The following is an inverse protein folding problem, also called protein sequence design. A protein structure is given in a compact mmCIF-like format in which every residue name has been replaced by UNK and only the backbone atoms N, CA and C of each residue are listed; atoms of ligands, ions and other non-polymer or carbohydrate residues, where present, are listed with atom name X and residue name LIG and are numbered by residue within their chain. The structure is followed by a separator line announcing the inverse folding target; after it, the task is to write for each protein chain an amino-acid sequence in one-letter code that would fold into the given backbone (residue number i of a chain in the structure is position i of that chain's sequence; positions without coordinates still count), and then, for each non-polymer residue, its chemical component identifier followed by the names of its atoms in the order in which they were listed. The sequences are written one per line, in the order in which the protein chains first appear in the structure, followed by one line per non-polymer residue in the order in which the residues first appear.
data_IF_932784083506
#
_entry.id   IF_932784083506
#
_cell.length_a   1.000
_cell.length_b   1.000
_cell.length_c   1.000
_cell.angle_alpha   90.00
_cell.angle_beta   90.00
_cell.angle_gamma   90.00
#
_symmetry.space_group_name_H-M   'P 1'
#
loop_
_entity.id
_entity.type
_entity.pdbx_description
1 polymer ?
#
# COMPACT_ATOMS: atom_id res chain seq x y z
N UNK A 1 10.07 -6.35 -17.64
CA UNK A 1 11.43 -6.69 -17.42
C UNK A 1 12.31 -4.67 -17.58
N UNK A 2 12.38 -4.25 -16.86
CA UNK A 2 13.38 -2.83 -16.39
C UNK A 2 14.69 -3.76 -15.80
N UNK A 3 15.59 -4.62 -17.13
CA UNK A 3 16.55 -5.44 -16.46
C UNK A 3 17.77 -4.44 -17.43
N UNK A 4 18.80 -3.68 -16.62
CA UNK A 4 19.44 -3.21 -17.47
C UNK A 4 19.92 -0.90 -17.24
N UNK A 5 18.94 -0.67 -16.76
CA UNK A 5 19.33 0.30 -16.12
C UNK A 5 19.88 0.71 -14.76
N UNK A 6 20.92 0.99 -14.79
CA UNK A 6 21.55 1.56 -13.71
C UNK A 6 21.90 3.02 -13.35
N UNK A 7 20.87 3.78 -12.64
CA UNK A 7 20.96 4.77 -12.25
C UNK A 7 21.41 5.20 -11.26
N UNK A 8 22.94 5.76 -10.99
CA UNK A 8 23.51 6.20 -10.27
C UNK A 8 22.33 7.43 -9.40
N UNK A 9 22.55 7.18 -7.54
CA UNK A 9 22.00 8.52 -6.92
C UNK A 9 20.73 8.57 -6.75
N UNK A 10 19.54 7.26 -7.06
CA UNK A 10 18.61 7.10 -6.80
C UNK A 10 18.53 7.08 -5.38
N UNK A 11 17.59 8.53 -4.84
CA UNK A 11 17.18 8.38 -3.41
C UNK A 11 16.20 7.76 -2.72
N UNK A 12 15.01 7.62 -3.73
CA UNK A 12 13.77 7.76 -3.42
C UNK A 12 13.12 6.47 -4.39
N UNK A 13 12.29 4.93 -4.32
CA UNK A 13 12.31 4.43 -5.11
C UNK A 13 10.34 4.32 -4.64
N UNK A 14 9.23 4.55 -5.28
CA UNK A 14 8.05 4.36 -5.42
C UNK A 14 7.17 3.54 -5.99
N UNK A 15 7.03 2.37 -5.69
CA UNK A 15 6.17 1.30 -5.60
C UNK A 15 4.46 1.73 -6.19
N UNK A 16 4.20 2.01 -6.95
CA UNK A 16 2.60 2.79 -7.68
C UNK A 16 1.43 1.50 -7.03
N UNK A 17 1.93 0.36 -6.88
CA UNK A 17 1.44 -0.94 -6.80
C UNK A 17 2.31 -2.08 -5.67
N UNK A 18 1.65 -2.47 -5.22
CA UNK A 18 2.06 -3.73 -4.36
C UNK A 18 2.80 -4.76 -5.72
N UNK A 19 4.25 -5.00 -5.33
CA UNK A 19 4.54 -6.22 -6.30
C UNK A 19 3.72 -7.43 -5.86
N UNK A 20 3.42 -8.17 -6.94
CA UNK A 20 2.56 -9.50 -6.34
C UNK A 20 3.70 -10.81 -6.37
N UNK A 21 4.67 -10.59 -6.40
CA UNK A 21 5.64 -11.42 -5.69
C UNK A 21 6.86 -10.53 -5.00
N UNK A 22 7.09 -11.22 -3.85
CA UNK A 22 7.66 -10.67 -2.50
C UNK A 22 9.28 -10.58 -3.00
N UNK A 23 10.06 -10.89 -3.85
CA UNK A 23 11.15 -11.12 -4.11
C UNK A 23 11.37 -10.14 -5.06
N UNK A 24 10.09 -9.53 -6.22
CA UNK A 24 10.32 -8.11 -6.74
C UNK A 24 10.27 -6.79 -5.84
N UNK A 25 9.99 -6.90 -5.13
CA UNK A 25 9.96 -5.79 -3.90
C UNK A 25 11.41 -5.45 -3.80
N UNK A 26 11.71 -6.35 -3.12
CA UNK A 26 13.25 -6.33 -3.13
C UNK A 26 14.28 -5.88 -4.06
N UNK A 27 14.12 -6.34 -5.16
CA UNK A 27 14.48 -6.37 -6.38
C UNK A 27 14.33 -4.43 -6.86
N UNK A 28 12.89 -4.29 -6.43
CA UNK A 28 12.80 -2.55 -6.85
C UNK A 28 13.47 -1.77 -5.34
N UNK A 29 13.39 -2.01 -4.73
CA UNK A 29 13.86 -0.78 -3.77
C UNK A 29 15.71 -0.95 -3.66
N UNK A 30 16.20 -2.15 -4.00
CA UNK A 30 17.80 -1.97 -4.50
C UNK A 30 18.28 -1.30 -5.55
N UNK A 31 17.18 -0.12 -5.81
CA UNK A 31 18.02 0.99 -7.02
C UNK A 31 18.01 2.03 -5.72
N UNK A 32 18.02 2.20 -4.57
CA UNK A 32 18.57 3.21 -3.35
C UNK A 32 19.07 2.73 -2.78
N UNK A 33 19.05 3.41 -1.43
CA UNK A 33 20.40 2.94 -0.13
C UNK A 33 21.68 2.59 -0.77
N UNK A 34 22.30 3.12 -1.82
CA UNK A 34 23.87 2.41 -2.64
C UNK A 34 24.89 2.91 -1.94
N UNK A 35 26.07 2.13 -2.01
CA UNK A 35 27.20 2.77 -1.62
C UNK A 35 27.13 4.08 -0.28
N UNK A 36 27.04 3.03 0.19
CA UNK A 36 26.70 3.44 2.46
C UNK A 36 25.85 4.97 2.34
N UNK A 37 25.42 5.19 1.20
CA UNK A 37 23.99 6.51 1.36
C UNK A 37 22.51 5.54 1.91
N UNK A 38 21.94 6.70 2.12
CA UNK A 38 20.72 6.23 2.80
C UNK A 38 19.52 6.53 1.64
N UNK A 39 18.33 5.78 1.39
CA UNK A 39 17.75 5.81 0.60
C UNK A 39 16.09 5.49 0.80
N UNK A 40 15.03 6.30 0.31
CA UNK A 40 13.70 5.80 1.20
C UNK A 40 13.11 5.33 -0.05
N UNK A 41 12.05 3.87 0.11
CA UNK A 41 11.49 3.25 -0.72
C UNK A 41 9.77 3.02 0.48
N UNK A 42 8.87 3.58 -0.45
CA UNK A 42 7.64 3.81 -0.15
C UNK A 42 6.24 3.27 -1.43
N UNK A 43 5.49 2.90 -1.02
CA UNK A 43 4.42 1.55 -1.71
C UNK A 43 3.18 2.62 -1.53
N UNK A 44 2.68 2.34 -2.40
CA UNK A 44 0.98 2.77 -2.98
C UNK A 44 0.59 1.36 -2.31
N UNK A 45 -0.41 1.61 -1.46
CA UNK A 45 -1.41 0.43 -1.31
C UNK A 45 -2.85 0.33 -1.32
N UNK A 46 -3.40 -0.20 -2.03
CA UNK A 46 -4.86 -0.36 -2.24
C UNK A 46 -5.49 -1.50 -1.71
N UNK A 47 -7.05 -1.50 -1.58
CA UNK A 47 -7.34 -2.43 -1.08
C UNK A 47 -7.21 -3.87 -1.69
N UNK A 48 -7.59 -3.99 -2.57
CA UNK A 48 -7.18 -5.63 -2.88
C UNK A 48 -6.10 -6.08 -2.88
N UNK A 49 -4.80 -5.05 -2.61
CA UNK A 49 -3.31 -5.71 -2.60
C UNK A 49 -2.70 -6.09 -1.45
N UNK A 50 -4.25 -6.07 -0.39
CA UNK A 50 -3.38 -6.35 1.41
C UNK A 50 -3.26 -7.55 1.27
N UNK A 51 -3.40 -8.54 0.47
CA UNK A 51 -2.22 -9.87 0.64
C UNK A 51 -1.13 -10.12 0.32
N UNK A 52 -1.03 -9.10 -0.87
CA UNK A 52 0.61 -8.98 -1.33
C UNK A 52 1.76 -8.14 -0.66
N UNK A 53 0.82 -7.04 0.24
CA UNK A 53 1.20 -6.40 1.48
C UNK A 53 2.03 -7.59 2.16
N UNK A 54 1.08 -8.37 2.80
CA UNK A 54 1.57 -9.55 3.43
C UNK A 54 2.61 -10.16 3.04
N UNK A 55 2.36 -10.95 2.00
CA UNK A 55 3.27 -12.17 1.28
C UNK A 55 5.18 -11.02 1.00
N UNK A 56 4.84 -9.74 0.69
CA UNK A 56 6.35 -8.56 1.15
C UNK A 56 6.56 -8.95 2.74
N UNK A 57 5.72 -8.09 3.58
CA UNK A 57 6.03 -8.21 4.98
C UNK A 57 6.61 -9.51 5.45
N UNK A 58 6.26 -10.72 4.76
CA UNK A 58 6.57 -12.25 6.09
C UNK A 58 7.81 -11.98 5.02
N UNK A 59 8.27 -11.98 3.84
CA UNK A 59 9.30 -12.08 2.58
C UNK A 59 10.51 -11.85 3.47
N UNK A 60 10.02 -10.03 4.07
CA UNK A 60 11.53 -9.34 4.75
C UNK A 60 11.71 -9.41 6.06
N UNK A 61 10.42 -10.26 6.63
CA UNK A 61 10.28 -10.47 8.20
C UNK A 61 10.41 -8.77 8.81
N UNK A 62 9.50 -7.97 8.40
CA UNK A 62 9.28 -6.88 8.45
C UNK A 62 7.95 -6.42 8.74
N UNK A 63 7.62 -5.71 9.55
CA UNK A 63 5.95 -5.05 9.30
C UNK A 63 6.46 -3.48 8.45
N UNK A 64 5.61 -3.19 7.61
CA UNK A 64 6.15 -2.28 7.03
C UNK A 64 4.93 -0.42 7.24
N UNK A 65 5.91 0.47 8.37
CA UNK A 65 5.10 1.35 8.33
C UNK A 65 3.94 1.73 7.70
N UNK A 66 2.76 1.74 7.96
CA UNK A 66 1.44 2.15 7.42
C UNK A 66 1.40 3.76 7.79
N UNK A 67 1.45 4.60 6.44
CA UNK A 67 1.21 6.15 6.69
C UNK A 67 0.21 6.34 5.69
N UNK A 68 -0.68 7.39 6.43
CA UNK A 68 -1.31 8.08 6.04
C UNK A 68 -1.53 9.33 5.41
N UNK A 69 -1.59 10.04 4.61
CA UNK A 69 -1.29 12.02 4.12
C UNK A 69 -2.30 12.59 5.12
N UNK A 70 -2.03 13.69 5.24
CA UNK A 70 -3.33 14.99 6.31
C UNK A 70 -3.72 15.11 4.95
N UNK A 71 -5.01 15.47 5.42
CA UNK A 71 -6.13 16.01 4.15
C UNK A 71 -6.16 15.66 2.97
N UNK A 72 -5.97 14.61 2.67
CA UNK A 72 -5.84 13.56 1.42
C UNK A 72 -7.70 12.57 1.74
N UNK A 73 -8.49 13.08 0.52
CA UNK A 73 -9.54 12.51 0.75
C UNK A 73 -9.82 10.60 0.69
N UNK A 74 -9.53 9.93 1.54
CA UNK A 74 -9.67 8.84 1.04
C UNK A 74 -11.12 7.75 0.82
N UNK A 75 -11.24 7.24 -0.40
CA UNK A 75 -12.69 6.59 -0.52
C UNK A 75 -12.69 5.30 0.13
N UNK A 76 -11.64 4.89 0.52
CA UNK A 76 -11.74 3.60 1.32
C UNK A 76 -10.70 3.52 2.48
N UNK A 77 -11.14 4.05 3.93
CA UNK A 77 -10.54 4.14 4.64
C UNK A 77 -10.64 2.84 5.75
N UNK A 78 -10.99 2.36 5.71
CA UNK A 78 -11.16 0.98 6.70
C UNK A 78 -10.22 -0.52 6.67
N UNK A 79 -9.49 -0.17 5.69
CA UNK A 79 -7.99 -0.83 5.38
C UNK A 79 -6.85 -0.58 6.12
N UNK A 80 -6.59 1.15 6.47
CA UNK A 80 -6.02 1.37 7.11
C UNK A 80 -6.27 2.29 8.41
N UNK A 81 -7.23 1.66 8.91
CA UNK A 81 -7.72 1.73 10.47
C UNK A 81 -7.47 0.82 11.12
N UNK A 82 -6.22 0.43 12.10
CA UNK A 82 -6.07 -0.66 13.25
C UNK A 82 -7.48 -0.52 14.33
N UNK A 83 -8.47 0.25 14.21
CA UNK A 83 -9.07 0.28 14.86
C UNK A 83 -9.88 -0.73 14.34
N UNK A 84 -10.90 -1.87 15.32
CA UNK A 84 -12.01 -2.71 14.69
C UNK A 84 -13.21 -1.54 13.98
N UNK A 85 -13.16 -1.87 12.84
CA UNK A 85 -14.13 -0.66 12.50
C UNK A 85 -15.67 -1.22 12.63
N UNK A 86 -16.37 0.36 13.30
CA UNK A 86 -17.91 0.51 13.88
C UNK A 86 -18.60 0.15 12.42
N UNK A 87 -19.63 -0.83 12.14
CA UNK A 87 -19.62 -0.95 10.69
C UNK A 87 -20.75 0.29 9.96
N UNK A 88 -19.75 0.57 9.15
CA UNK A 88 -21.28 1.43 8.75
C UNK A 88 -22.23 0.60 8.19
N UNK A 89 -23.08 0.96 8.68
CA UNK A 89 -25.25 0.84 8.40
C UNK A 89 -25.01 1.58 7.33
N UNK A 90 -25.28 1.24 6.84
CA UNK A 90 -25.75 1.64 5.21
C UNK A 90 -27.40 2.18 5.50
N UNK A 91 -27.93 3.19 5.34
CA UNK A 91 -28.72 3.89 5.79
C UNK A 91 -29.76 3.43 3.95
N UNK A 92 -30.82 2.47 5.13
CA UNK A 92 -31.90 1.82 4.26
C UNK A 92 -32.63 3.17 4.13
N UNK A 93 -32.43 3.72 2.44
CA UNK A 93 -33.57 4.56 1.93
C UNK A 93 -34.93 4.17 2.11
N UNK A 94 -35.85 4.51 2.81
CA UNK A 94 -37.01 3.77 3.04
C UNK A 94 -38.19 3.64 1.78
N UNK A 95 -37.84 2.11 1.11
CA UNK A 95 -38.86 2.26 0.76
C UNK A 95 -40.27 2.30 0.73
N UNK A 96 -40.94 3.23 0.10
CA UNK A 96 -41.87 3.60 1.06
C UNK A 96 -43.13 2.35 0.89
N UNK A 97 -43.76 2.20 1.92
CA UNK A 97 -44.76 1.19 2.31
C UNK A 97 -45.97 1.04 1.05
N UNK A 98 -46.55 0.25 0.18
CA UNK A 98 -47.32 0.22 -0.33
C UNK A 98 -48.76 -0.04 0.86
N UNK A 99 -49.77 1.23 0.34
CA UNK A 99 -50.56 0.62 1.37
C UNK A 99 -51.73 1.90 0.52
N UNK A 100 -52.70 1.35 -0.41
CA UNK A 100 -54.00 1.40 -0.48
C UNK A 100 -54.42 0.40 -1.64
#
# INVERSE_FOLDING_TARGET
AARGIDISGVSHVINYRVPENAEDYVHRIGRTGRAEAEGDAFTILTADELDYAKSVEIFIDQKIPRRRLDNFDYIYTALLDDSPGKPVRRKKTGGGKKRR
#
